data_IF_029716837723
#
_entry.id   IF_029716837723
#
_cell.length_a   1.000
_cell.length_b   1.000
_cell.length_c   1.000
_cell.angle_alpha   90.00
_cell.angle_beta   90.00
_cell.angle_gamma   90.00
#
_symmetry.space_group_name_H-M   'P 1'
#
loop_
_entity.id
_entity.type
_entity.pdbx_description
1 polymer ?
#
# COMPACT_ATOMS: atom_id res chain seq x y z
N UNK A 1 -32.63 3.63 -19.42
CA UNK A 1 -31.03 4.41 -18.63
C UNK A 1 -31.08 4.37 -17.91
N UNK A 2 -29.69 3.57 -16.80
CA UNK A 2 -29.24 3.47 -15.39
C UNK A 2 -29.30 5.14 -14.50
N UNK A 3 -29.89 4.93 -14.11
CA UNK A 3 -29.73 6.44 -13.48
C UNK A 3 -28.29 6.43 -12.43
N UNK A 4 -27.43 6.70 -12.85
CA UNK A 4 -26.08 7.04 -11.80
C UNK A 4 -26.12 7.90 -10.92
N UNK A 5 -27.16 7.90 -9.68
CA UNK A 5 -26.98 8.90 -8.55
C UNK A 5 -25.36 9.25 -8.48
N UNK A 6 -25.40 10.81 -8.97
CA UNK A 6 -23.92 11.24 -8.24
C UNK A 6 -23.66 10.93 -6.54
N UNK A 7 -22.98 9.99 -6.17
CA UNK A 7 -22.88 9.90 -4.59
C UNK A 7 -22.28 11.25 -4.14
N UNK A 8 -23.34 11.90 -3.58
CA UNK A 8 -22.16 12.81 -2.88
C UNK A 8 -21.31 12.83 -1.91
N UNK A 9 -19.88 13.46 -2.59
CA UNK A 9 -19.07 13.14 -1.64
C UNK A 9 -19.20 14.00 0.17
N UNK A 10 -19.06 13.48 0.57
CA UNK A 10 -18.98 13.72 2.36
C UNK A 10 -17.98 14.47 2.49
N UNK A 11 -18.67 15.99 3.07
CA UNK A 11 -17.65 16.88 3.32
C UNK A 11 -17.01 16.38 4.79
N UNK A 12 -16.70 15.38 5.10
CA UNK A 12 -16.34 15.24 6.42
C UNK A 12 -14.85 14.28 6.51
N UNK A 13 -13.99 14.71 4.94
CA UNK A 13 -13.11 14.41 5.20
C UNK A 13 -12.94 12.56 4.10
N UNK A 14 -11.57 12.42 4.11
CA UNK A 14 -11.13 11.23 2.86
C UNK A 14 -11.75 9.92 3.88
N UNK A 15 -12.27 9.00 3.39
CA UNK A 15 -13.00 7.65 3.83
C UNK A 15 -11.28 7.21 4.39
N UNK A 16 -11.75 6.53 5.62
CA UNK A 16 -10.64 5.94 6.53
C UNK A 16 -9.68 4.86 5.46
N UNK A 17 -10.33 3.98 4.36
CA UNK A 17 -10.35 2.76 3.55
C UNK A 17 -9.75 3.39 2.15
N UNK A 18 -9.36 4.85 2.53
CA UNK A 18 -8.59 5.69 1.17
C UNK A 18 -7.85 6.56 1.78
N UNK A 19 -7.94 6.78 3.11
CA UNK A 19 -6.33 7.52 3.59
C UNK A 19 -5.24 6.42 3.57
N UNK A 20 -3.69 7.01 3.98
CA UNK A 20 -2.78 6.28 4.23
C UNK A 20 -2.37 7.20 5.74
N UNK A 21 -1.91 6.61 6.69
CA UNK A 21 -1.34 7.05 7.69
C UNK A 21 -0.10 7.36 7.15
N UNK A 22 0.51 8.84 7.60
CA UNK A 22 1.47 9.75 6.93
C UNK A 22 1.80 10.78 8.41
N UNK A 23 2.76 10.32 9.23
CA UNK A 23 3.20 10.85 10.34
C UNK A 23 3.47 12.38 10.21
N UNK A 24 4.00 13.23 11.25
CA UNK A 24 4.66 14.53 10.85
C UNK A 24 6.06 14.42 10.49
N UNK A 25 6.17 15.43 8.92
CA UNK A 25 7.84 14.81 8.62
C UNK A 25 8.86 14.89 9.38
N UNK A 26 9.11 16.44 10.80
CA UNK A 26 9.39 16.11 11.77
C UNK A 26 9.40 14.99 13.06
N UNK A 27 8.72 13.86 12.51
CA UNK A 27 8.44 12.97 13.67
C UNK A 27 10.06 11.76 13.50
N UNK A 28 9.72 11.43 14.59
CA UNK A 28 11.17 10.25 15.02
C UNK A 28 11.05 9.23 14.18
N UNK A 29 9.92 9.20 13.69
CA UNK A 29 9.33 8.02 12.78
C UNK A 29 10.09 7.66 10.85
N UNK A 30 10.37 9.39 10.68
CA UNK A 30 10.57 9.72 9.38
C UNK A 30 12.00 10.44 9.53
N UNK A 31 12.47 10.68 10.76
CA UNK A 31 14.09 11.53 10.39
C UNK A 31 15.06 10.66 10.54
N UNK A 32 14.90 9.04 9.85
CA UNK A 32 15.63 8.50 9.55
C UNK A 32 16.19 8.25 7.88
N UNK A 33 14.99 8.92 7.25
CA UNK A 33 15.75 8.68 5.74
C UNK A 33 16.12 10.05 5.50
N UNK A 34 16.21 11.22 5.94
CA UNK A 34 16.87 12.44 5.32
C UNK A 34 18.08 12.66 6.22
N UNK A 35 18.81 12.85 5.70
CA UNK A 35 19.91 13.90 6.36
C UNK A 35 19.70 15.85 6.83
N UNK A 36 20.42 16.18 7.63
CA UNK A 36 19.88 17.71 7.86
C UNK A 36 20.24 17.92 6.73
N UNK A 37 20.80 18.30 5.82
CA UNK A 37 20.87 18.91 4.41
C UNK A 37 19.03 18.16 3.32
N UNK A 38 18.49 17.35 4.02
CA UNK A 38 17.43 16.94 3.15
C UNK A 38 18.20 15.98 2.08
N UNK A 39 18.69 15.31 2.35
CA UNK A 39 19.52 14.58 0.92
C UNK A 39 18.94 12.80 1.48
N UNK A 40 18.10 12.38 1.11
CA UNK A 40 17.59 10.88 1.16
C UNK A 40 18.78 10.10 1.66
N UNK A 41 18.69 9.40 2.87
CA UNK A 41 19.76 8.30 3.30
C UNK A 41 19.86 7.09 2.24
N UNK A 42 20.67 6.04 2.68
CA UNK A 42 20.78 4.86 2.08
C UNK A 42 19.70 4.17 2.95
N UNK A 43 19.05 4.39 3.80
CA UNK A 43 18.55 3.63 4.72
C UNK A 43 17.62 3.03 4.65
N UNK A 44 16.95 1.75 4.42
CA UNK A 44 16.10 1.53 3.54
C UNK A 44 14.41 1.28 4.67
N UNK A 45 13.48 1.13 4.50
CA UNK A 45 12.80 0.94 5.70
C UNK A 45 12.74 -1.10 5.65
N UNK A 46 12.32 -0.95 6.90
CA UNK A 46 11.81 -2.58 7.09
C UNK A 46 10.64 -3.12 6.55
N UNK A 47 9.95 -3.83 6.51
CA UNK A 47 8.83 -4.46 5.85
C UNK A 47 7.12 -3.96 7.24
N UNK A 48 7.82 -3.61 8.74
CA UNK A 48 7.07 -3.39 9.47
C UNK A 48 6.54 -2.02 9.38
N UNK A 49 7.82 -1.17 9.24
CA UNK A 49 7.76 0.38 8.96
C UNK A 49 7.09 0.83 7.42
N UNK A 50 6.87 0.00 6.58
CA UNK A 50 6.52 -0.04 5.32
C UNK A 50 4.60 -0.42 5.63
N UNK A 51 4.23 -1.14 6.61
CA UNK A 51 3.26 -1.74 6.52
C UNK A 51 1.94 -1.13 7.86
N UNK A 52 3.37 -0.01 8.18
CA UNK A 52 2.81 1.02 9.10
C UNK A 52 2.28 2.28 8.63
N UNK A 53 2.95 2.59 7.20
CA UNK A 53 1.50 3.53 6.43
C UNK A 53 0.30 3.19 6.35
N UNK A 54 0.34 2.05 6.30
CA UNK A 54 -1.51 1.67 5.75
C UNK A 54 -1.96 1.21 6.64
N UNK A 55 -1.45 0.49 7.42
CA UNK A 55 -2.18 0.09 8.52
C UNK A 55 -0.96 0.80 10.18
N UNK A 56 -1.95 2.10 10.34
CA UNK A 56 -1.29 2.24 11.57
C UNK A 56 -1.18 1.47 13.04
N UNK A 57 0.27 1.11 13.34
CA UNK A 57 -0.03 0.30 14.57
C UNK A 57 -0.78 1.35 15.76
N UNK A 58 -0.67 2.17 15.62
CA UNK A 58 -1.35 3.61 16.91
C UNK A 58 -2.77 3.40 16.85
N UNK A 59 -3.33 3.71 15.20
CA UNK A 59 -4.67 3.54 15.20
C UNK A 59 -5.00 1.96 14.96
N UNK A 60 -5.04 1.04 14.41
CA UNK A 60 -5.71 -0.13 13.96
C UNK A 60 -4.70 -1.44 14.14
N UNK A 61 -4.25 -1.81 15.73
CA UNK A 61 -3.43 -2.64 15.80
C UNK A 61 -3.42 -3.97 15.48
N UNK A 62 -4.87 -4.51 15.37
CA UNK A 62 -5.23 -5.65 15.17
C UNK A 62 -5.26 -5.86 13.35
N UNK A 63 -5.34 -4.66 12.32
CA UNK A 63 -5.24 -5.01 11.20
C UNK A 63 -3.70 -4.64 10.85
N UNK A 64 -2.83 -3.87 11.37
CA UNK A 64 -1.07 -3.88 11.36
C UNK A 64 -0.84 -5.66 11.58
N UNK A 65 -0.44 -5.96 13.07
CA UNK A 65 -0.73 -7.37 12.83
C UNK A 65 -0.61 -8.40 11.64
N UNK A 66 -2.35 -8.20 11.20
CA UNK A 66 -2.35 -9.23 10.32
C UNK A 66 -2.42 -8.69 9.54
N UNK A 67 -1.83 -7.77 8.77
CA UNK A 67 -1.32 -7.34 7.38
C UNK A 67 -0.07 -8.00 7.64
N UNK A 68 0.73 -7.72 8.94
CA UNK A 68 2.55 -7.61 9.14
C UNK A 68 2.69 -9.19 8.92
N UNK A 69 1.68 -9.74 9.68
CA UNK A 69 1.90 -11.23 9.72
C UNK A 69 1.84 -12.17 8.12
N UNK A 70 0.40 -11.54 7.49
CA UNK A 70 0.54 -12.08 5.79
C UNK A 70 1.53 -11.76 4.82
N UNK A 71 2.06 -10.93 4.87
CA UNK A 71 3.22 -9.95 4.16
C UNK A 71 4.56 -10.88 4.57
N UNK A 72 4.81 -11.04 5.61
CA UNK A 72 5.96 -12.09 5.90
C UNK A 72 5.50 -13.47 5.17
N UNK A 73 4.66 -14.02 5.50
CA UNK A 73 3.88 -15.63 4.37
C UNK A 73 4.55 -15.29 3.24
N UNK A 74 3.62 -13.85 2.79
CA UNK A 74 4.13 -13.48 1.14
C UNK A 74 5.50 -13.84 0.94
N UNK A 75 6.48 -13.16 1.79
CA UNK A 75 7.93 -12.91 1.45
C UNK A 75 8.50 -14.42 1.41
N UNK A 76 8.19 -14.82 2.49
CA UNK A 76 8.25 -16.30 2.61
C UNK A 76 8.17 -17.28 1.14
N UNK A 77 6.72 -17.32 0.54
CA UNK A 77 6.64 -17.98 -0.30
C UNK A 77 6.59 -17.57 -1.46
N UNK A 78 6.55 -16.21 -2.08
CA UNK A 78 6.25 -15.74 -2.52
C UNK A 78 4.91 -15.42 -3.64
N UNK A 79 4.06 -16.58 -3.08
CA UNK A 79 2.94 -17.16 -3.83
C UNK A 79 1.90 -17.87 -2.41
N UNK A 80 0.77 -17.46 -2.20
CA UNK A 80 -0.21 -18.39 -1.66
C UNK A 80 -1.74 -18.53 -2.15
N UNK A 81 -2.29 -20.22 -2.15
CA UNK A 81 -3.35 -20.03 -2.76
C UNK A 81 -4.35 -20.26 -1.94
N UNK A 82 -5.72 -20.02 -1.85
CA UNK A 82 -6.86 -20.64 -0.95
C UNK A 82 -6.35 -21.43 -0.16
N UNK A 83 -6.23 -22.17 -0.08
CA UNK A 83 -5.69 -23.22 1.18
C UNK A 83 -4.72 -22.57 2.14
N UNK A 84 -3.51 -22.59 1.41
CA UNK A 84 -2.40 -22.01 2.75
C UNK A 84 -3.01 -20.42 3.37
N UNK A 85 -4.24 -19.66 2.76
CA UNK A 85 -5.17 -18.67 3.08
C UNK A 85 -5.50 -19.07 4.41
N UNK A 86 -6.29 -20.19 4.04
CA UNK A 86 -7.09 -20.95 5.20
C UNK A 86 -6.43 -21.40 6.15
N UNK A 87 -5.53 -21.96 6.20
CA UNK A 87 -4.69 -22.47 7.18
C UNK A 87 -3.73 -21.27 7.70
N UNK A 88 -3.12 -19.73 7.53
CA UNK A 88 -2.55 -19.22 7.58
C UNK A 88 -3.89 -18.32 8.77
N UNK A 89 -4.98 -18.00 8.39
CA UNK A 89 -5.90 -17.33 8.96
C UNK A 89 -6.44 -18.39 10.41
N UNK A 90 -6.48 -19.75 10.01
CA UNK A 90 -6.82 -20.74 11.25
C UNK A 90 -5.39 -20.40 12.39
N UNK A 91 -4.17 -20.90 12.04
CA UNK A 91 -3.27 -21.42 12.55
C UNK A 91 -2.82 -19.51 13.48
N UNK A 92 -3.26 -18.23 12.65
CA UNK A 92 -3.25 -17.29 13.60
C UNK A 92 -3.94 -16.70 14.76
N UNK A 93 -5.20 -17.38 14.24
CA UNK A 93 -6.75 -16.71 15.06
C UNK A 93 -7.07 -15.69 14.63
N UNK A 94 -7.00 -15.83 13.02
CA UNK A 94 -7.54 -14.36 12.48
C UNK A 94 -9.28 -14.57 12.29
N UNK A 95 -9.82 -13.65 12.36
CA UNK A 95 -11.39 -14.07 11.75
C UNK A 95 -11.64 -13.71 10.42
N UNK A 96 -11.83 -14.81 9.36
CA UNK A 96 -12.25 -14.37 7.99
C UNK A 96 -12.64 -12.95 7.79
N UNK A 97 -13.68 -12.58 8.11
CA UNK A 97 -14.25 -11.23 8.05
C UNK A 97 -12.97 -10.20 8.49
N UNK A 98 -12.12 -10.40 8.86
CA UNK A 98 -11.05 -9.62 8.97
C UNK A 98 -9.74 -9.14 8.20
N UNK A 99 -9.81 -10.79 7.79
CA UNK A 99 -8.40 -10.70 6.61
C UNK A 99 -9.02 -10.45 5.03
N UNK A 100 -10.56 -10.74 4.65
CA UNK A 100 -10.85 -10.54 3.48
C UNK A 100 -11.83 -9.38 3.32
N UNK A 101 -12.10 -8.72 4.55
CA UNK A 101 -13.29 -7.45 4.10
C UNK A 101 -12.25 -6.29 4.50
N UNK A 102 -11.29 -6.45 5.10
CA UNK A 102 -10.54 -5.64 5.47
C UNK A 102 -9.29 -5.21 5.50
N UNK A 103 -8.12 -6.26 5.71
CA UNK A 103 -6.82 -6.36 5.44
C UNK A 103 -6.44 -6.84 3.67
N UNK A 104 -7.04 -8.02 3.09
CA UNK A 104 -6.58 -8.08 1.69
C UNK A 104 -7.15 -6.77 0.90
N UNK A 105 -8.49 -6.44 0.87
CA UNK A 105 -8.48 -5.45 0.12
C UNK A 105 -8.17 -4.13 0.34
N UNK A 106 -7.79 -3.76 1.31
CA UNK A 106 -6.56 -2.93 1.40
C UNK A 106 -5.17 -2.64 0.70
N UNK A 107 -4.87 -4.19 1.57
CA UNK A 107 -3.17 -4.63 0.28
C UNK A 107 -3.60 -4.50 -0.66
N UNK A 108 -4.34 -4.98 -1.22
CA UNK A 108 -4.78 -4.81 -2.74
C UNK A 108 -4.64 -3.53 -3.61
N UNK A 109 -5.55 -2.60 -2.61
CA UNK A 109 -5.78 -1.35 -2.98
C UNK A 109 -4.74 -0.43 -3.18
N UNK A 110 -3.55 -0.18 -2.89
CA UNK A 110 -2.72 0.36 -2.48
C UNK A 110 -1.84 -0.08 -3.41
N UNK A 111 -1.83 -1.47 -3.95
CA UNK A 111 -0.96 -2.10 -4.92
C UNK A 111 -0.12 -3.13 -4.13
N UNK A 112 0.10 -3.20 -2.62
CA UNK A 112 1.06 -3.95 -2.14
C UNK A 112 1.02 -5.55 -2.92
N UNK A 113 -0.54 -5.75 -2.80
CA UNK A 113 -0.88 -7.35 -3.47
C UNK A 113 -1.27 -7.17 -4.67
N UNK A 114 -1.15 -8.41 -5.26
CA UNK A 114 -1.72 -8.88 -6.58
C UNK A 114 -2.48 -10.27 -6.11
N UNK A 115 -4.54 -10.02 -6.33
CA UNK A 115 -5.34 -11.16 -6.49
C UNK A 115 -5.21 -11.78 -7.77
N UNK A 116 -5.32 -13.17 -7.94
CA UNK A 116 -5.59 -12.93 -9.75
C UNK A 116 -6.23 -14.67 -9.53
N UNK A 117 -7.41 -15.03 -10.01
CA UNK A 117 -7.88 -16.17 -10.59
C UNK A 117 -7.41 -17.24 -11.84
N UNK A 118 -6.60 -18.54 -11.12
CA UNK A 118 -6.08 -19.14 -12.55
C UNK A 118 -7.11 -19.40 -13.35
N UNK A 119 -7.14 -20.15 -14.29
CA UNK A 119 -8.03 -20.85 -15.10
C UNK A 119 -8.18 -22.28 -15.61
N UNK A 120 -8.39 -22.86 -14.18
CA UNK A 120 -8.05 -24.20 -14.86
C UNK A 120 -8.81 -24.74 -15.34
N UNK A 121 -8.59 -25.13 -16.65
CA UNK A 121 -9.56 -25.93 -17.12
C UNK A 121 -9.81 -27.66 -17.21
N UNK A 122 -10.01 -27.89 -16.01
CA UNK A 122 -10.03 -29.74 -16.14
C UNK A 122 -10.60 -30.49 -16.75
N UNK A 123 -9.81 -31.29 -17.48
CA UNK A 123 -10.50 -31.45 -18.84
C UNK A 123 -11.09 -32.86 -18.47
N UNK A 124 -11.33 -33.45 -17.13
CA UNK A 124 -11.91 -34.27 -16.72
C UNK A 124 -13.54 -33.99 -15.85
N UNK A 125 -13.52 -32.33 -15.89
CA UNK A 125 -14.81 -32.30 -14.75
C UNK A 125 -14.99 -31.02 -15.32
N UNK A 126 -16.59 -31.21 -15.59
CA UNK A 126 -17.38 -30.18 -16.40
C UNK A 126 -17.67 -28.81 -15.47
N UNK A 127 -16.97 -28.46 -14.41
CA UNK A 127 -16.60 -27.96 -13.13
C UNK A 127 -15.80 -27.05 -13.51
N UNK A 128 -15.89 -24.88 -14.05
CA UNK A 128 -14.99 -24.49 -13.79
C UNK A 128 -14.53 -23.79 -12.60
N UNK A 129 -13.15 -24.56 -11.93
CA UNK A 129 -12.81 -24.31 -11.02
C UNK A 129 -11.52 -23.25 -10.92
N UNK A 130 -11.73 -21.97 -10.51
CA UNK A 130 -11.30 -20.52 -10.52
C UNK A 130 -9.68 -20.44 -9.32
N UNK A 131 -9.34 -21.00 -8.91
CA UNK A 131 -8.47 -21.00 -7.73
C UNK A 131 -8.03 -19.68 -7.60
N UNK A 132 -8.13 -18.91 -6.19
CA UNK A 132 -7.03 -17.79 -6.42
C UNK A 132 -5.85 -17.51 -6.06
N UNK A 133 -5.30 -17.05 -6.53
CA UNK A 133 -3.29 -16.40 -6.14
C UNK A 133 -3.26 -15.01 -5.80
N UNK A 134 -2.63 -15.26 -4.44
CA UNK A 134 -2.29 -13.62 -4.12
C UNK A 134 -0.30 -13.97 -4.24
N UNK A 135 0.09 -12.81 -4.35
CA UNK A 135 1.25 -12.71 -4.54
C UNK A 135 1.97 -10.87 -4.68
N UNK A 136 2.89 -10.92 -4.11
CA UNK A 136 3.11 -9.43 -3.76
C UNK A 136 3.46 -8.27 -5.21
N UNK A 137 3.63 -7.36 -4.91
CA UNK A 137 3.04 -6.31 -6.44
C UNK A 137 4.04 -5.11 -6.23
N UNK A 138 4.91 -4.59 -7.39
CA UNK A 138 5.84 -3.32 -7.44
C UNK A 138 4.72 -2.36 -7.37
N UNK A 139 3.83 -2.61 -8.03
CA UNK A 139 2.63 -0.73 -8.00
C UNK A 139 2.69 -0.18 -6.96
N UNK A 140 2.95 -0.42 -5.67
CA UNK A 140 2.69 -0.05 -4.77
C UNK A 140 4.10 1.32 -4.55
N UNK A 141 5.42 0.41 -4.58
CA UNK A 141 6.33 1.28 -4.86
C UNK A 141 6.72 2.22 -5.99
N UNK A 142 6.04 1.95 -7.45
CA UNK A 142 6.35 2.25 -8.04
C UNK A 142 5.53 3.97 -8.38
N UNK A 143 4.37 3.34 -7.88
CA UNK A 143 3.34 5.28 -7.78
C UNK A 143 3.78 6.62 -6.67
N UNK A 144 4.34 5.69 -5.47
CA UNK A 144 4.97 6.55 -4.57
C UNK A 144 6.30 7.36 -4.92
N UNK A 145 7.04 6.47 -5.89
CA UNK A 145 8.44 7.04 -6.39
C UNK A 145 8.08 7.96 -7.27
N UNK A 146 7.01 7.59 -8.09
CA UNK A 146 6.78 8.57 -9.23
C UNK A 146 5.97 9.94 -8.46
N UNK A 147 5.34 9.95 -7.33
CA UNK A 147 4.82 10.73 -6.93
C UNK A 147 6.11 11.95 -6.10
N UNK A 148 6.63 10.91 -5.51
CA UNK A 148 8.08 11.81 -4.71
C UNK A 148 8.70 12.42 -6.06
N UNK A 149 9.34 11.72 -7.26
CA UNK A 149 10.12 12.31 -8.21
C UNK A 149 9.37 13.66 -8.83
N UNK A 150 8.28 13.79 -9.01
CA UNK A 150 7.20 14.87 -9.38
C UNK A 150 7.28 15.88 -9.04
N UNK A 151 6.73 15.26 -7.00
CA UNK A 151 7.17 16.58 -6.64
C UNK A 151 8.62 17.43 -6.42
N UNK A 152 9.42 16.89 -6.60
CA UNK A 152 11.08 16.96 -6.71
C UNK A 152 11.31 18.13 -7.66
N UNK A 153 11.01 17.26 -8.83
CA UNK A 153 10.95 18.08 -10.38
C UNK A 153 10.55 19.48 -10.25
N UNK A 154 9.24 19.80 -9.45
CA UNK A 154 8.49 20.89 -9.20
C UNK A 154 9.29 21.51 -8.67
N UNK A 155 9.86 21.50 -7.58
CA UNK A 155 10.35 22.09 -6.30
C UNK A 155 11.72 22.73 -7.03
N UNK A 156 12.65 21.68 -7.84
CA UNK A 156 13.60 22.13 -8.93
C UNK A 156 13.45 23.33 -9.67
N UNK A 157 11.84 23.11 -10.61
CA UNK A 157 11.61 24.02 -11.47
C UNK A 157 11.44 25.43 -10.98
N UNK A 158 10.44 25.23 -9.78
CA UNK A 158 10.31 26.72 -8.96
C UNK A 158 11.62 27.36 -8.55
N UNK A 159 12.85 26.78 -8.01
CA UNK A 159 13.88 27.27 -7.61
C UNK A 159 14.72 27.84 -8.47
N UNK A 160 14.40 26.89 -9.58
CA UNK A 160 15.41 27.37 -10.79
C UNK A 160 14.87 29.07 -11.42
N UNK A 161 13.62 29.04 -11.65
CA UNK A 161 12.61 29.98 -11.83
C UNK A 161 12.83 31.20 -11.13
N UNK A 162 13.33 31.44 -10.19
CA UNK A 162 13.63 32.40 -8.65
C UNK A 162 14.79 32.71 -9.02
N UNK A 163 16.16 32.11 -9.24
CA UNK A 163 17.10 32.29 -9.32
C UNK A 163 17.45 32.89 -10.54
N UNK A 164 16.49 32.72 -12.14
CA UNK A 164 16.81 33.17 -13.19
C UNK A 164 16.43 34.87 -12.49
N UNK A 165 15.18 35.17 -11.86
CA UNK A 165 14.51 36.35 -12.34
C UNK A 165 14.83 37.24 -10.93
N UNK A 166 15.78 36.56 -10.32
CA UNK A 166 17.08 37.45 -9.21
C UNK A 166 18.19 37.58 -10.34
N UNK A 167 18.55 37.15 -11.12
CA UNK A 167 19.51 37.90 -11.86
C UNK A 167 19.02 38.75 -12.91
N UNK A 168 17.61 38.69 -13.68
CA UNK A 168 17.39 39.30 -14.14
C UNK A 168 17.12 40.81 -13.82
N UNK A 169 16.68 40.60 -12.53
CA UNK A 169 16.90 41.87 -11.74
C UNK A 169 18.08 43.10 -11.34
N UNK A 170 19.21 42.14 -11.67
CA UNK A 170 20.33 42.53 -11.61
C UNK A 170 21.19 43.52 -12.56
#
# INVERSE_FOLDING_TARGET
MENQEKKAISSRGVPSSESIYLPRHDSPELRSFEDKNGSPTRNLWSIEEVTNFIFSKKYQPKYYETALAFLHLLCEKTRVGGGEIAEFIKSNGISKATFYNRVLPRLKRVGMVKVERDTVVAVESKRKFRPMRISLNKTFGNYFMKIGDSWLAIVDDARSRAEKREQTRL
#
